data_IF_856178438285
#
_entry.id   IF_856178438285
#
_cell.length_a   1.000
_cell.length_b   1.000
_cell.length_c   1.000
_cell.angle_alpha   90.00
_cell.angle_beta   90.00
_cell.angle_gamma   90.00
#
_symmetry.space_group_name_H-M   'P 1'
#
loop_
_entity.id
_entity.type
_entity.pdbx_description
1 polymer ?
#
# COMPACT_ATOMS: atom_id res chain seq x y z
N UNK A 1 -8.06 -88.09 -22.00
CA UNK A 1 -7.59 -87.16 -21.13
C UNK A 1 -9.10 -87.07 -20.37
N UNK A 2 -9.23 -88.05 -19.54
CA UNK A 2 -8.47 -88.31 -18.23
C UNK A 2 -9.28 -87.65 -17.11
N UNK A 3 -9.68 -88.40 -16.44
CA UNK A 3 -10.07 -89.05 -14.95
C UNK A 3 -10.86 -87.75 -14.02
N UNK A 4 -11.92 -88.12 -13.46
CA UNK A 4 -12.17 -88.97 -12.18
C UNK A 4 -12.41 -87.84 -10.91
N UNK A 5 -12.94 -88.04 -9.86
CA UNK A 5 -12.90 -87.92 -8.19
C UNK A 5 -12.34 -86.46 -7.85
N UNK A 6 -12.52 -85.86 -6.63
CA UNK A 6 -13.54 -86.06 -5.45
C UNK A 6 -13.46 -84.45 -4.59
N UNK A 7 -14.50 -84.56 -4.06
CA UNK A 7 -14.76 -84.80 -2.55
C UNK A 7 -14.42 -83.13 -2.15
N UNK A 8 -15.34 -82.06 -1.87
CA UNK A 8 -15.41 -80.86 -1.27
C UNK A 8 -15.89 -81.26 0.18
N UNK A 9 -15.15 -81.62 1.28
CA UNK A 9 -15.42 -82.19 2.65
C UNK A 9 -15.14 -81.11 3.29
N UNK A 10 -16.38 -80.68 4.25
CA UNK A 10 -16.74 -80.13 5.47
C UNK A 10 -15.60 -80.73 6.27
N UNK A 11 -15.03 -79.17 6.94
CA UNK A 11 -14.56 -78.91 8.23
C UNK A 11 -15.01 -77.69 9.09
N UNK A 12 -15.63 -78.30 9.96
CA UNK A 12 -16.26 -77.56 11.08
C UNK A 12 -14.70 -77.09 12.19
N UNK A 13 -14.50 -76.09 12.57
CA UNK A 13 -14.12 -76.11 14.01
C UNK A 13 -13.30 -74.52 14.29
N UNK A 14 -13.73 -74.25 15.32
CA UNK A 14 -12.99 -72.87 16.34
C UNK A 14 -13.12 -71.86 15.82
N UNK A 15 -14.17 -71.24 16.18
CA UNK A 15 -14.73 -69.78 16.48
C UNK A 15 -13.80 -69.22 17.92
N UNK A 16 -12.30 -68.85 17.64
CA UNK A 16 -11.37 -68.59 18.79
C UNK A 16 -12.02 -66.80 18.55
N UNK A 17 -12.62 -66.44 20.06
CA UNK A 17 -12.92 -65.14 20.26
C UNK A 17 -11.62 -64.54 20.58
N UNK A 18 -11.39 -63.73 19.75
CA UNK A 18 -10.13 -63.12 19.42
C UNK A 18 -10.68 -61.63 20.80
N UNK A 19 -9.62 -61.85 21.86
CA UNK A 19 -10.21 -60.15 22.92
C UNK A 19 -10.30 -59.64 22.67
N UNK A 20 -11.31 -59.30 22.67
CA UNK A 20 -12.01 -57.67 22.76
C UNK A 20 -11.22 -56.39 23.16
N UNK A 21 -10.22 -56.02 22.40
CA UNK A 21 -9.44 -54.72 23.15
C UNK A 21 -10.17 -53.79 23.86
N UNK A 22 -10.36 -54.02 24.71
CA UNK A 22 -10.45 -52.44 25.81
C UNK A 22 -10.11 -50.96 25.31
N UNK A 23 -10.70 -50.64 24.06
CA UNK A 23 -10.42 -49.38 23.61
C UNK A 23 -9.62 -48.61 25.07
N UNK A 24 -8.93 -48.05 24.36
CA UNK A 24 -8.42 -47.49 26.21
C UNK A 24 -8.90 -46.17 26.04
N UNK A 25 -10.08 -46.49 27.21
CA UNK A 25 -10.88 -45.39 27.34
C UNK A 25 -10.54 -43.75 26.86
N UNK A 26 -11.87 -42.95 26.75
CA UNK A 26 -11.21 -41.65 26.14
C UNK A 26 -10.45 -40.74 27.49
N UNK A 27 -10.20 -41.59 28.27
CA UNK A 27 -9.32 -41.06 29.90
C UNK A 27 -7.70 -41.19 30.10
N UNK A 28 -7.61 -42.32 29.41
CA UNK A 28 -6.62 -43.24 28.90
C UNK A 28 -5.00 -42.92 29.85
N UNK A 29 -5.53 -43.15 31.08
CA UNK A 29 -4.59 -43.12 32.10
C UNK A 29 -4.99 -44.36 33.09
N UNK A 30 -3.79 -45.18 33.02
CA UNK A 30 -3.89 -46.26 34.22
C UNK A 30 -3.83 -46.29 36.03
N UNK A 31 -4.30 -44.27 36.23
CA UNK A 31 -4.23 -43.73 37.34
C UNK A 31 -5.15 -42.91 37.57
N UNK A 32 -6.01 -42.30 36.59
CA UNK A 32 -6.68 -41.61 36.40
C UNK A 32 -7.68 -41.00 37.31
N UNK A 33 -8.26 -40.54 38.32
CA UNK A 33 -9.17 -40.68 39.10
C UNK A 33 -10.27 -40.43 38.39
N UNK A 34 -11.50 -41.22 38.36
CA UNK A 34 -12.73 -41.21 37.23
C UNK A 34 -13.56 -39.84 37.72
N UNK A 35 -13.31 -39.19 39.05
CA UNK A 35 -13.95 -37.62 38.92
C UNK A 35 -13.64 -36.52 38.61
N UNK A 36 -12.91 -36.67 38.05
CA UNK A 36 -11.55 -35.12 37.70
C UNK A 36 -12.48 -35.41 36.26
N UNK A 37 -12.96 -34.25 35.72
CA UNK A 37 -13.15 -33.55 34.44
C UNK A 37 -12.05 -33.56 33.66
N UNK A 38 -12.24 -33.85 32.00
CA UNK A 38 -11.25 -33.69 31.15
C UNK A 38 -10.65 -32.65 30.55
N UNK A 39 -9.45 -31.23 30.98
CA UNK A 39 -9.23 -30.34 30.62
C UNK A 39 -9.48 -30.26 28.96
N UNK A 40 -10.28 -29.13 28.45
CA UNK A 40 -10.21 -28.86 27.25
C UNK A 40 -10.14 -27.57 26.89
N UNK A 41 -9.40 -27.20 25.82
CA UNK A 41 -9.16 -25.54 25.62
C UNK A 41 -10.15 -24.55 25.83
N UNK A 42 -9.49 -23.36 26.64
CA UNK A 42 -10.89 -22.74 26.99
C UNK A 42 -10.96 -22.01 25.91
N UNK A 43 -12.26 -22.04 25.32
CA UNK A 43 -12.71 -20.99 24.29
C UNK A 43 -12.89 -19.79 24.30
N UNK A 44 -12.71 -18.56 24.77
CA UNK A 44 -13.03 -17.32 25.23
C UNK A 44 -13.98 -16.85 23.99
N UNK A 45 -15.42 -16.13 24.48
CA UNK A 45 -16.53 -15.60 23.99
C UNK A 45 -16.21 -14.79 22.51
N UNK A 46 -14.95 -13.23 23.55
CA UNK A 46 -14.73 -12.54 22.60
C UNK A 46 -13.03 -12.60 22.32
N UNK A 47 -13.32 -12.54 20.88
CA UNK A 47 -12.32 -12.86 20.57
C UNK A 47 -11.91 -11.51 19.76
N UNK A 48 -10.80 -11.00 19.56
CA UNK A 48 -10.94 -10.00 18.40
C UNK A 48 -10.45 -10.37 17.04
N UNK A 49 -11.08 -9.32 16.34
CA UNK A 49 -11.92 -9.98 14.54
C UNK A 49 -10.56 -10.09 13.83
N UNK A 50 -9.39 -9.90 14.17
CA UNK A 50 -7.73 -10.31 14.10
C UNK A 50 -7.65 -11.41 13.68
N UNK A 51 -8.14 -11.96 14.80
CA UNK A 51 -8.17 -13.44 15.36
C UNK A 51 -9.46 -14.62 15.07
N UNK A 52 -10.39 -13.50 14.59
CA UNK A 52 -11.83 -14.77 14.20
C UNK A 52 -11.69 -14.56 12.61
N UNK A 53 -10.86 -13.68 11.71
CA UNK A 53 -10.58 -13.34 10.62
C UNK A 53 -9.64 -14.75 10.01
N UNK A 54 -9.84 -15.23 8.92
CA UNK A 54 -8.64 -15.78 7.99
C UNK A 54 -7.09 -15.30 7.82
N UNK A 55 -6.20 -15.47 7.32
CA UNK A 55 -5.14 -14.90 7.35
C UNK A 55 -5.53 -14.60 5.82
N UNK A 56 -6.15 -15.08 4.76
CA UNK A 56 -6.02 -14.73 3.79
C UNK A 56 -7.02 -13.77 3.61
N UNK A 57 -8.54 -13.63 4.29
CA UNK A 57 -9.13 -12.43 4.69
C UNK A 57 -8.48 -11.47 5.36
N UNK A 58 -7.38 -11.42 5.71
CA UNK A 58 -6.59 -9.97 6.45
C UNK A 58 -5.68 -9.47 5.21
N UNK A 59 -4.76 -10.59 4.34
CA UNK A 59 -4.24 -10.56 3.27
C UNK A 59 -4.92 -9.63 2.14
N UNK A 60 -6.06 -9.97 2.16
CA UNK A 60 -6.82 -9.34 1.14
C UNK A 60 -7.65 -8.16 1.01
N UNK A 61 -7.39 -7.57 2.58
CA UNK A 61 -7.97 -6.35 2.64
C UNK A 61 -6.95 -5.53 3.05
N UNK A 62 -5.82 -6.07 3.53
CA UNK A 62 -4.14 -5.17 3.24
C UNK A 62 -4.04 -4.71 1.84
N UNK A 63 -4.15 -5.38 0.85
CA UNK A 63 -4.18 -5.83 -0.92
C UNK A 63 -4.91 -4.32 -0.94
N UNK A 64 -6.26 -4.33 -0.91
CA UNK A 64 -7.48 -3.42 -1.18
C UNK A 64 -6.79 -2.14 -0.42
N UNK A 65 -6.62 -2.14 0.42
CA UNK A 65 -5.81 -0.77 1.29
C UNK A 65 -4.76 -0.13 0.58
N UNK A 66 -3.42 -1.22 0.08
CA UNK A 66 -2.65 -0.66 -0.62
C UNK A 66 -3.07 -0.03 -2.04
N UNK A 67 -4.06 -0.85 -2.63
CA UNK A 67 -4.43 -0.34 -3.93
C UNK A 67 -5.18 1.03 -3.74
N UNK A 68 -5.94 1.53 -2.78
CA UNK A 68 -6.62 2.48 -2.63
C UNK A 68 -6.23 3.64 -2.22
N UNK A 69 -4.54 3.46 -1.45
CA UNK A 69 -3.55 4.34 -0.99
C UNK A 69 -2.85 4.42 -2.37
N UNK A 70 -2.45 3.71 -3.02
CA UNK A 70 -1.90 4.28 -4.32
C UNK A 70 -2.82 5.13 -5.04
N UNK A 71 -3.75 4.33 -5.18
CA UNK A 71 -4.70 5.81 -6.63
C UNK A 71 -4.80 6.98 -5.43
N UNK A 72 -4.88 7.07 -4.13
CA UNK A 72 -5.14 8.10 -3.49
C UNK A 72 -3.74 8.63 -3.74
N UNK A 73 -2.30 8.23 -3.65
CA UNK A 73 -1.85 8.75 -4.35
C UNK A 73 -1.21 9.29 -6.04
N UNK A 74 -1.71 8.88 -6.46
CA UNK A 74 -1.23 9.40 -7.84
C UNK A 74 -2.64 10.67 -7.80
N UNK A 75 -3.68 10.17 -7.86
CA UNK A 75 -5.01 11.22 -7.87
C UNK A 75 -4.02 12.82 -7.07
N UNK A 76 -3.29 12.66 -6.07
CA UNK A 76 -3.17 13.44 -5.57
C UNK A 76 -1.32 14.33 -6.22
N UNK A 77 -0.90 13.59 -6.83
CA UNK A 77 0.51 13.84 -7.58
C UNK A 77 -0.25 14.36 -8.56
N UNK A 78 -0.89 13.93 -9.64
CA UNK A 78 -1.66 14.80 -10.79
C UNK A 78 -1.99 16.24 -10.64
N UNK A 79 -2.56 15.91 -9.44
CA UNK A 79 -3.39 17.58 -8.93
C UNK A 79 -2.39 18.50 -8.28
N UNK A 80 -1.20 18.00 -7.98
CA UNK A 80 -0.47 19.03 -7.53
C UNK A 80 0.44 19.17 -8.67
N UNK A 81 0.97 18.05 -9.37
CA UNK A 81 1.82 18.84 -10.76
C UNK A 81 0.86 19.66 -11.45
N UNK A 82 -0.45 19.72 -11.89
CA UNK A 82 -1.02 20.45 -12.68
C UNK A 82 -1.20 22.04 -11.84
N UNK A 83 -1.21 22.15 -10.44
CA UNK A 83 -1.46 23.29 -10.00
C UNK A 83 0.35 23.78 -10.00
N UNK A 84 1.38 23.26 -9.59
CA UNK A 84 2.82 23.72 -10.00
C UNK A 84 3.04 24.14 -11.52
N UNK A 85 2.25 23.03 -12.47
CA UNK A 85 2.94 24.36 -13.97
C UNK A 85 2.26 25.13 -13.80
N UNK A 86 1.00 25.55 -13.71
CA UNK A 86 0.29 26.89 -13.65
C UNK A 86 1.20 28.05 -12.96
N UNK A 87 1.71 27.62 -11.21
CA UNK A 87 2.44 28.19 -10.40
C UNK A 87 4.13 28.57 -11.30
N UNK A 88 4.70 27.53 -12.05
CA UNK A 88 5.67 27.96 -12.86
C UNK A 88 5.27 28.76 -14.27
N UNK A 89 4.37 28.72 -15.11
CA UNK A 89 3.77 29.60 -16.16
C UNK A 89 4.01 30.71 -15.44
N UNK A 90 3.06 30.91 -14.27
CA UNK A 90 3.18 32.23 -13.76
C UNK A 90 4.19 33.02 -13.16
N UNK A 91 5.37 32.74 -12.25
CA UNK A 91 6.26 32.60 -12.38
C UNK A 91 7.18 33.12 -13.43
N UNK A 92 7.34 32.13 -14.30
CA UNK A 92 8.19 32.97 -15.20
C UNK A 92 7.36 33.82 -16.44
N UNK A 93 6.50 33.83 -16.53
CA UNK A 93 6.10 35.24 -16.90
C UNK A 93 6.72 36.41 -16.15
N UNK A 94 5.87 36.65 -14.87
CA UNK A 94 6.81 37.34 -13.80
C UNK A 94 8.58 38.37 -14.14
N UNK A 95 8.85 36.86 -14.07
CA UNK A 95 10.57 36.48 -14.09
C UNK A 95 10.65 37.99 -15.60
N UNK A 96 10.28 37.65 -16.47
CA UNK A 96 10.65 37.54 -18.04
C UNK A 96 9.91 39.42 -17.66
N UNK A 97 9.07 39.61 -17.36
CA UNK A 97 8.37 41.06 -17.10
C UNK A 97 8.82 41.79 -16.54
N UNK A 98 9.85 41.82 -15.49
CA UNK A 98 10.66 41.86 -14.37
C UNK A 98 12.14 42.51 -14.96
N UNK A 99 12.38 41.48 -16.09
CA UNK A 99 13.78 41.29 -16.60
C UNK A 99 13.61 42.37 -17.32
N UNK A 100 13.07 42.71 -18.50
CA UNK A 100 12.36 43.63 -19.60
C UNK A 100 12.12 44.81 -19.12
N UNK A 101 11.92 45.01 -17.91
CA UNK A 101 11.48 46.38 -17.17
C UNK A 101 13.26 46.77 -16.28
N UNK A 102 13.77 45.93 -15.77
CA UNK A 102 15.52 46.18 -15.94
C UNK A 102 16.03 46.96 -16.52
N UNK A 103 16.00 45.84 -18.38
CA UNK A 103 16.74 46.49 -19.45
C UNK A 103 16.18 47.71 -19.81
N UNK A 104 15.08 48.29 -19.67
CA UNK A 104 14.62 49.14 -20.39
C UNK A 104 14.80 50.35 -19.33
N UNK A 105 14.25 50.28 -17.82
CA UNK A 105 15.21 51.50 -16.97
C UNK A 105 16.34 51.86 -17.37
N UNK A 106 17.33 50.77 -17.34
CA UNK A 106 18.78 50.94 -17.96
C UNK A 106 18.90 51.92 -19.30
N UNK A 107 18.23 51.39 -20.27
CA UNK A 107 18.68 51.84 -21.27
C UNK A 107 18.28 53.10 -21.07
N UNK A 108 17.14 53.73 -20.58
CA UNK A 108 16.28 54.57 -20.11
C UNK A 108 17.55 56.02 -19.81
N UNK A 109 18.29 54.97 -18.35
CA UNK A 109 19.24 55.98 -17.84
C UNK A 109 20.21 56.42 -19.23
N UNK A 110 20.62 54.92 -19.09
CA UNK A 110 21.73 55.64 -20.37
C UNK A 110 21.29 56.17 -21.63
N UNK A 111 20.18 56.41 -21.68
CA UNK A 111 19.50 57.42 -23.14
C UNK A 111 19.68 58.84 -22.60
N UNK A 112 18.79 59.08 -21.33
CA UNK A 112 18.80 60.74 -20.76
C UNK A 112 20.82 60.82 -20.22
N UNK A 113 21.64 60.14 -20.20
CA UNK A 113 23.16 60.61 -19.63
C UNK A 113 23.50 60.81 -20.90
N UNK A 114 23.40 59.89 -21.80
CA UNK A 114 23.54 60.31 -23.21
C UNK A 114 23.14 62.05 -23.35
N UNK A 115 21.68 62.13 -23.89
CA UNK A 115 21.03 63.62 -24.05
C UNK A 115 21.32 64.38 -23.31
N UNK A 116 21.71 64.00 -21.89
CA UNK A 116 22.26 65.17 -21.07
C UNK A 116 23.37 65.49 -21.31
N UNK A 117 24.55 64.80 -22.33
CA UNK A 117 25.91 65.16 -22.42
C UNK A 117 25.90 66.10 -23.75
N UNK A 118 24.87 65.11 -25.26
CA UNK A 118 24.49 66.29 -25.89
C UNK A 118 23.94 67.72 -25.92
N UNK A 119 23.36 67.79 -24.62
CA UNK A 119 22.92 69.14 -24.10
C UNK A 119 23.86 70.35 -23.75
N UNK A 120 24.71 69.65 -22.99
CA UNK A 120 26.07 70.23 -22.02
C UNK A 120 26.96 70.77 -23.73
N UNK A 121 26.92 69.53 -24.50
CA UNK A 121 28.13 70.07 -25.70
C UNK A 121 27.78 70.63 -26.45
N UNK A 122 26.46 71.10 -26.66
CA UNK A 122 25.52 72.47 -27.42
C UNK A 122 25.52 73.49 -26.90
N UNK A 123 25.93 73.76 -25.50
CA UNK A 123 25.99 75.20 -25.25
C UNK A 123 24.45 75.78 -24.42
N UNK A 124 23.35 74.78 -24.98
CA UNK A 124 22.35 75.38 -24.52
C UNK A 124 21.94 75.27 -23.30
N UNK A 125 22.14 76.70 -22.56
CA UNK A 125 21.37 76.95 -20.89
C UNK A 125 19.83 77.39 -20.86
N UNK A 126 19.35 76.97 -19.47
CA UNK A 126 18.48 76.64 -19.29
C UNK A 126 17.25 78.29 -19.25
N UNK A 127 18.31 79.30 -19.87
CA UNK A 127 17.96 80.78 -19.81
C UNK A 127 17.51 81.36 -21.05
N UNK A 128 18.05 80.33 -22.11
CA UNK A 128 17.42 80.74 -23.36
C UNK A 128 16.25 80.52 -24.39
N UNK A 129 15.35 81.31 -23.71
CA UNK A 129 13.85 80.87 -24.19
C UNK A 129 13.75 81.28 -25.60
N UNK A 130 13.65 80.17 -26.57
CA UNK A 130 13.03 80.24 -27.95
C UNK A 130 11.75 79.31 -27.95
#
# INVERSE_FOLDING_TARGET
MTDITALASTSTSTEESAPVSLSSSSSGRVSGKPWKYQKTAAVRSNLPDGVKSSFSARMQKTQKEQAIKQLQTEMKEEKLAEIKRRRDITQERKRIAEEKRRLEEDKAKMGARKAARMRRKAGRTKKINQ
#
